data_IF_183804232441
#
_entry.id   IF_183804232441
#
_cell.length_a   1.000
_cell.length_b   1.000
_cell.length_c   1.000
_cell.angle_alpha   90.00
_cell.angle_beta   90.00
_cell.angle_gamma   90.00
#
_symmetry.space_group_name_H-M   'P 1'
#
loop_
_entity.id
_entity.type
_entity.pdbx_description
1 polymer ?
#
# COMPACT_ATOMS: atom_id res chain seq x y z
N UNK A 1 -49.46 -12.38 3.53
CA UNK A 1 -48.77 -11.71 4.22
C UNK A 1 -48.24 -10.86 3.39
N UNK A 2 -48.90 -9.93 2.12
CA UNK A 2 -48.19 -9.50 1.37
C UNK A 2 -48.48 -7.73 1.54
N UNK A 3 -49.85 -7.45 2.55
CA UNK A 3 -50.51 -6.27 2.79
C UNK A 3 -49.47 -5.50 2.95
N UNK A 4 -48.53 -5.72 4.07
CA UNK A 4 -47.69 -4.71 5.39
C UNK A 4 -46.85 -3.99 4.60
N UNK A 5 -46.54 -4.74 3.38
CA UNK A 5 -45.26 -3.98 2.65
C UNK A 5 -45.68 -3.18 2.06
N UNK A 6 -46.61 -3.09 0.96
CA UNK A 6 -47.13 -1.88 0.16
C UNK A 6 -47.24 -0.73 1.26
N UNK A 7 -48.01 -1.21 2.40
CA UNK A 7 -48.49 0.04 3.21
C UNK A 7 -47.51 0.62 4.02
N UNK A 8 -46.40 0.00 4.53
CA UNK A 8 -44.89 0.76 4.64
C UNK A 8 -44.24 1.50 4.09
N UNK A 9 -44.31 1.30 2.25
CA UNK A 9 -43.55 1.70 1.58
C UNK A 9 -44.26 2.66 0.76
N UNK A 10 -45.38 2.91 1.20
CA UNK A 10 -46.48 4.06 0.55
C UNK A 10 -46.15 5.25 1.71
N UNK A 11 -46.25 5.00 3.10
CA UNK A 11 -45.84 5.73 4.09
C UNK A 11 -44.40 5.99 4.49
N UNK A 12 -43.34 5.33 3.42
CA UNK A 12 -42.04 5.49 4.12
C UNK A 12 -42.18 6.46 2.39
N UNK A 13 -42.84 6.54 1.36
CA UNK A 13 -43.01 7.23 0.42
C UNK A 13 -43.51 8.62 0.80
N UNK A 14 -44.42 8.63 1.85
CA UNK A 14 -45.12 10.14 1.87
C UNK A 14 -44.71 10.90 3.25
N UNK A 15 -43.36 9.99 3.58
CA UNK A 15 -42.32 11.10 4.53
C UNK A 15 -40.99 10.99 3.79
N UNK A 16 -40.32 10.05 3.21
CA UNK A 16 -39.48 10.28 2.42
C UNK A 16 -39.65 11.62 1.14
N UNK A 17 -40.28 11.68 0.57
CA UNK A 17 -40.67 12.70 -0.37
C UNK A 17 -40.66 13.75 0.00
N UNK A 18 -41.25 14.53 0.80
CA UNK A 18 -41.42 15.92 1.40
C UNK A 18 -40.21 16.18 1.67
N UNK A 19 -38.93 15.04 2.74
CA UNK A 19 -37.52 15.60 2.98
C UNK A 19 -36.91 15.64 1.69
N UNK A 20 -36.94 14.89 0.70
CA UNK A 20 -36.24 14.79 -0.47
C UNK A 20 -36.53 16.14 -1.02
N UNK A 21 -38.34 16.29 -1.40
CA UNK A 21 -38.48 17.65 -1.93
C UNK A 21 -38.13 19.01 -1.24
N UNK A 22 -38.06 18.99 -0.06
CA UNK A 22 -37.45 20.15 0.76
C UNK A 22 -35.58 20.52 0.60
N UNK A 23 -35.39 18.96 0.43
CA UNK A 23 -34.05 19.23 0.45
C UNK A 23 -33.08 19.78 -0.69
N UNK A 24 -34.34 19.01 -1.73
CA UNK A 24 -34.12 19.32 -3.49
C UNK A 24 -34.50 20.77 -3.98
N UNK A 25 -35.55 21.13 -3.12
CA UNK A 25 -36.23 22.92 -3.22
C UNK A 25 -35.68 23.76 -2.49
N UNK A 26 -34.34 23.98 -2.77
CA UNK A 26 -34.11 25.20 -2.08
C UNK A 26 -34.39 26.43 -3.42
N UNK A 27 -34.79 27.09 -3.91
CA UNK A 27 -35.07 28.19 -4.43
C UNK A 27 -34.85 28.08 -5.90
N UNK A 28 -35.26 27.71 -6.33
CA UNK A 28 -34.94 27.64 -7.88
C UNK A 28 -36.57 26.68 -8.82
N UNK A 29 -37.21 27.18 -9.50
CA UNK A 29 -38.90 26.83 -10.03
C UNK A 29 -38.52 25.07 -10.13
N UNK A 30 -39.61 24.51 -9.47
CA UNK A 30 -40.63 23.63 -9.87
C UNK A 30 -40.35 23.05 -11.38
N UNK A 31 -39.58 21.86 -11.49
CA UNK A 31 -39.20 21.28 -12.79
C UNK A 31 -38.48 22.05 -13.68
N UNK A 32 -36.99 22.30 -13.56
CA UNK A 32 -36.00 22.29 -13.95
C UNK A 32 -34.87 21.66 -13.73
N UNK A 33 -34.95 20.35 -14.26
CA UNK A 33 -33.74 19.52 -14.23
C UNK A 33 -32.25 20.13 -14.20
N UNK A 34 -31.95 21.32 -13.87
CA UNK A 34 -30.17 21.41 -13.85
C UNK A 34 -30.04 21.20 -12.55
N UNK A 35 -28.96 19.79 -12.92
CA UNK A 35 -28.69 19.44 -11.30
C UNK A 35 -27.39 20.42 -11.23
N UNK A 36 -27.69 21.67 -10.76
CA UNK A 36 -26.33 22.32 -9.96
C UNK A 36 -25.59 21.60 -9.13
N UNK A 37 -24.49 21.39 -10.10
CA UNK A 37 -23.59 20.70 -9.67
C UNK A 37 -22.53 21.87 -8.30
N UNK A 38 -22.66 22.62 -8.27
CA UNK A 38 -22.30 23.63 -7.06
C UNK A 38 -22.83 23.67 -6.13
N UNK A 39 -23.68 22.74 -5.71
CA UNK A 39 -24.65 22.19 -4.58
C UNK A 39 -23.74 22.04 -3.48
N UNK A 40 -23.24 22.16 -2.21
CA UNK A 40 -22.80 21.83 -1.35
C UNK A 40 -23.05 20.22 -0.41
N UNK A 41 -23.35 19.50 -1.18
CA UNK A 41 -23.80 18.05 -1.02
C UNK A 41 -22.73 17.53 0.40
N UNK A 42 -21.71 18.23 1.01
CA UNK A 42 -21.09 18.26 1.92
C UNK A 42 -21.85 18.42 3.62
N UNK A 43 -22.53 19.44 3.33
CA UNK A 43 -23.22 20.21 4.25
C UNK A 43 -24.56 19.24 4.95
N UNK A 44 -25.23 18.97 3.61
CA UNK A 44 -25.93 18.09 3.81
C UNK A 44 -26.46 16.77 4.25
N UNK A 45 -25.29 16.06 3.80
CA UNK A 45 -24.69 14.80 4.31
C UNK A 45 -24.46 14.92 5.83
N UNK A 46 -23.62 15.86 6.09
CA UNK A 46 -23.64 16.15 7.73
C UNK A 46 -24.71 16.62 8.52
N UNK A 47 -25.52 17.14 7.93
CA UNK A 47 -26.77 17.36 8.38
C UNK A 47 -27.64 16.48 8.85
N UNK A 48 -27.40 15.47 7.86
CA UNK A 48 -28.56 14.23 7.65
C UNK A 48 -27.83 12.80 8.83
N UNK A 49 -26.74 13.27 8.74
CA UNK A 49 -26.04 12.39 9.62
C UNK A 49 -26.25 13.04 11.84
N UNK A 50 -26.13 14.13 11.76
CA UNK A 50 -26.56 14.50 12.81
C UNK A 50 -28.05 14.73 13.02
N UNK A 51 -29.17 14.63 12.52
CA UNK A 51 -30.29 14.21 12.28
C UNK A 51 -31.49 13.26 12.92
N UNK A 52 -29.89 12.17 11.89
CA UNK A 52 -30.47 10.75 11.50
C UNK A 52 -31.49 9.83 13.10
N UNK A 53 -30.24 10.25 13.97
CA UNK A 53 -30.86 9.31 15.16
C UNK A 53 -31.94 9.96 16.12
N UNK A 54 -32.64 10.99 15.79
CA UNK A 54 -33.39 11.66 16.37
C UNK A 54 -34.66 11.19 15.56
N UNK A 55 -34.72 10.16 14.36
CA UNK A 55 -36.06 9.41 13.76
C UNK A 55 -36.04 8.27 14.28
N UNK A 56 -37.34 7.61 13.93
CA UNK A 56 -37.77 6.07 14.09
C UNK A 56 -36.66 4.99 13.13
N UNK A 57 -36.66 3.95 13.95
CA UNK A 57 -35.26 2.78 13.18
C UNK A 57 -35.62 2.99 11.43
N UNK A 58 -36.81 2.90 10.89
CA UNK A 58 -37.70 2.36 9.79
C UNK A 58 -37.10 3.98 8.87
N UNK A 59 -37.03 4.98 9.34
CA UNK A 59 -36.80 6.18 8.82
C UNK A 59 -35.30 6.60 8.84
N UNK A 60 -34.89 6.54 9.79
CA UNK A 60 -33.33 6.35 9.85
C UNK A 60 -32.23 5.62 8.28
N UNK A 61 -33.47 4.17 8.13
CA UNK A 61 -33.14 3.88 6.77
C UNK A 61 -32.75 4.70 5.66
N UNK A 62 -34.07 4.88 5.46
CA UNK A 62 -34.44 6.24 4.26
C UNK A 62 -33.26 7.36 4.37
N UNK A 63 -33.30 7.67 5.33
CA UNK A 63 -32.07 8.88 5.65
C UNK A 63 -30.64 8.51 5.43
N UNK A 64 -30.38 6.91 5.68
CA UNK A 64 -29.41 6.79 5.32
C UNK A 64 -29.19 6.47 3.70
N UNK A 65 -30.32 5.81 2.90
CA UNK A 65 -30.23 5.92 1.31
C UNK A 65 -29.89 7.11 0.72
N UNK A 66 -30.34 8.24 1.60
CA UNK A 66 -30.76 9.53 0.99
C UNK A 66 -29.13 10.23 1.37
N UNK A 67 -28.47 10.13 2.25
CA UNK A 67 -27.36 10.13 2.76
C UNK A 67 -26.30 9.54 1.26
N UNK A 68 -26.69 8.30 1.18
CA UNK A 68 -25.40 7.69 0.30
C UNK A 68 -25.63 8.07 -1.01
N UNK A 69 -27.35 8.31 -1.79
CA UNK A 69 -27.06 9.47 -3.18
C UNK A 69 -26.63 10.87 -2.47
N UNK A 70 -26.70 11.45 -1.59
CA UNK A 70 -26.13 13.12 -1.49
C UNK A 70 -24.68 12.75 -1.68
N UNK A 71 -23.81 11.63 -1.12
CA UNK A 71 -22.27 10.93 -1.35
C UNK A 71 -21.69 10.54 -2.34
N UNK A 72 -23.18 10.68 -3.24
CA UNK A 72 -22.26 9.45 -4.78
C UNK A 72 -22.45 11.20 -5.48
N UNK A 73 -23.48 11.54 -5.18
CA UNK A 73 -23.24 13.62 -5.96
C UNK A 73 -22.35 14.32 -5.60
N UNK A 74 -21.91 14.13 -4.14
CA UNK A 74 -20.94 14.53 -4.07
C UNK A 74 -19.58 14.54 -4.69
N UNK A 75 -19.47 12.98 -4.68
CA UNK A 75 -18.49 12.22 -5.49
C UNK A 75 -18.54 12.65 -7.33
N UNK A 76 -19.39 12.46 -7.85
CA UNK A 76 -19.68 13.18 -9.38
C UNK A 76 -19.41 14.49 -9.75
N UNK A 77 -19.77 15.59 -8.44
CA UNK A 77 -18.94 16.78 -8.38
C UNK A 77 -17.76 16.90 -8.35
N UNK A 78 -16.71 16.33 -7.24
CA UNK A 78 -15.40 16.17 -7.36
C UNK A 78 -14.91 15.58 -8.26
N UNK A 79 -14.98 14.50 -8.85
CA UNK A 79 -14.72 14.23 -10.19
C UNK A 79 -15.11 15.49 -11.47
N UNK A 80 -15.77 15.75 -11.79
CA UNK A 80 -15.90 17.06 -12.67
C UNK A 80 -15.45 18.14 -12.76
N UNK A 81 -14.96 18.66 -11.10
CA UNK A 81 -14.15 19.50 -11.04
C UNK A 81 -12.60 19.65 -10.34
N UNK A 82 -12.19 18.56 -10.92
CA UNK A 82 -11.48 17.61 -10.28
C UNK A 82 -10.77 18.23 -9.40
N UNK A 83 -11.79 18.02 -8.07
CA UNK A 83 -11.48 18.21 -6.63
C UNK A 83 -11.15 17.29 -6.22
N UNK A 84 -10.04 16.82 -5.55
CA UNK A 84 -8.89 15.79 -5.11
C UNK A 84 -8.15 16.23 -4.02
N UNK A 85 -7.99 17.72 -3.60
CA UNK A 85 -6.98 17.73 -3.08
C UNK A 85 -6.97 17.06 -1.44
N UNK A 86 -8.55 17.20 -1.21
CA UNK A 86 -8.62 16.48 0.07
C UNK A 86 -7.96 14.98 0.61
N UNK A 87 -8.12 14.33 -0.84
CA UNK A 87 -7.54 12.22 -1.22
C UNK A 87 -6.19 12.99 -1.25
N UNK A 88 -5.36 13.93 -1.48
CA UNK A 88 -4.03 13.95 -1.70
C UNK A 88 -3.06 14.09 -0.42
N UNK A 89 -2.98 13.02 0.18
CA UNK A 89 -1.80 13.23 1.43
C UNK A 89 -0.81 12.88 0.82
N UNK A 90 0.60 13.92 0.63
CA UNK A 90 1.90 13.19 0.13
C UNK A 90 2.42 12.64 1.44
N UNK A 91 1.78 11.53 1.74
CA UNK A 91 2.65 10.82 3.03
C UNK A 91 3.92 10.38 2.45
N UNK A 92 4.95 10.43 3.11
CA UNK A 92 6.54 9.94 2.80
C UNK A 92 7.14 10.93 1.79
N UNK A 93 7.03 11.91 2.08
CA UNK A 93 8.18 12.97 1.66
C UNK A 93 9.88 12.81 1.14
N UNK A 94 10.03 12.42 2.68
CA UNK A 94 11.34 12.01 3.12
C UNK A 94 11.91 11.17 2.66
N UNK A 95 11.56 10.00 2.11
CA UNK A 95 11.92 8.79 1.41
C UNK A 95 12.38 9.58 -0.29
N UNK A 96 13.24 8.73 -0.65
CA UNK A 96 14.31 8.61 -2.01
C UNK A 96 12.93 8.02 -2.87
N UNK A 97 13.17 8.81 -4.21
CA UNK A 97 12.26 7.97 -5.67
C UNK A 97 12.00 6.07 -5.26
N UNK A 98 13.08 5.72 -4.92
CA UNK A 98 13.19 4.35 -5.07
C UNK A 98 12.99 3.82 -4.31
N UNK A 99 12.96 4.21 -2.65
CA UNK A 99 12.44 3.39 -1.54
C UNK A 99 10.88 3.46 -1.86
N UNK A 100 9.93 4.94 -2.41
CA UNK A 100 8.81 5.09 -2.53
C UNK A 100 8.28 4.14 -3.59
N UNK A 101 9.02 3.79 -4.31
CA UNK A 101 8.68 2.92 -5.58
C UNK A 101 8.52 1.13 -5.14
N UNK A 102 9.64 0.67 -4.11
CA UNK A 102 9.75 -0.44 -2.90
C UNK A 102 8.48 -0.34 -2.25
N UNK A 103 8.14 0.72 -1.31
CA UNK A 103 6.52 0.84 -0.82
C UNK A 103 5.38 0.50 -1.61
N UNK A 104 5.18 1.43 -2.66
CA UNK A 104 4.33 1.25 -3.76
C UNK A 104 4.31 -0.47 -4.10
N UNK A 105 5.11 -0.96 -4.53
CA UNK A 105 4.89 -2.37 -5.04
C UNK A 105 4.84 -3.36 -3.71
N UNK A 106 5.47 -2.97 -2.47
CA UNK A 106 5.14 -4.09 -1.54
C UNK A 106 3.91 -3.60 -1.21
N UNK A 107 2.83 -2.63 -1.23
CA UNK A 107 1.45 -2.47 -0.53
C UNK A 107 0.57 -2.88 -2.17
N UNK A 108 0.97 -2.88 -3.15
CA UNK A 108 0.51 -3.38 -4.42
C UNK A 108 0.60 -4.92 -3.92
N UNK A 109 1.10 -5.75 -3.76
CA UNK A 109 1.46 -6.94 -3.86
C UNK A 109 0.33 -7.93 -2.58
N UNK A 110 0.17 -6.93 -1.33
CA UNK A 110 -1.12 -7.28 -0.63
C UNK A 110 -2.52 -7.63 -1.86
N UNK A 111 -2.78 -7.37 -2.72
CA UNK A 111 -4.24 -7.14 -3.50
C UNK A 111 -3.91 -8.16 -4.96
N UNK A 112 -2.50 -8.24 -5.02
CA UNK A 112 -2.51 -9.34 -6.21
C UNK A 112 -2.14 -10.69 -5.79
N UNK A 113 -2.61 -11.85 -7.19
CA UNK A 113 -2.72 -13.29 -7.44
C UNK A 113 -1.50 -13.74 -6.78
N UNK A 114 -1.37 -14.71 -6.02
CA UNK A 114 -0.19 -15.75 -5.95
C UNK A 114 0.94 -15.31 -6.50
N UNK A 115 1.08 -15.03 -8.23
CA UNK A 115 1.75 -15.20 -9.39
C UNK A 115 2.35 -13.93 -9.43
N UNK A 116 1.79 -12.97 -9.19
CA UNK A 116 1.97 -11.66 -9.52
C UNK A 116 2.51 -10.84 -8.32
N UNK A 117 1.92 -11.33 -6.58
CA UNK A 117 2.80 -11.16 -5.29
C UNK A 117 3.80 -11.59 -5.06
N UNK A 118 3.89 -13.42 -5.67
CA UNK A 118 5.51 -14.02 -5.84
C UNK A 118 6.44 -12.70 -6.69
N UNK A 119 6.10 -12.30 -8.34
CA UNK A 119 6.82 -11.57 -9.19
C UNK A 119 7.58 -10.36 -7.97
N UNK A 120 5.90 -9.82 -7.36
CA UNK A 120 6.53 -8.32 -7.01
C UNK A 120 7.25 -8.32 -5.36
N UNK A 121 7.48 -9.52 -4.53
CA UNK A 121 8.58 -9.91 -3.58
C UNK A 121 9.69 -10.05 -3.96
N UNK A 122 9.51 -10.98 -5.17
CA UNK A 122 10.99 -10.87 -5.86
C UNK A 122 11.86 -9.85 -6.11
N UNK A 123 10.94 -8.63 -7.02
CA UNK A 123 11.71 -7.29 -7.76
C UNK A 123 12.01 -6.77 -5.74
N UNK A 124 11.61 -6.51 -5.52
CA UNK A 124 11.68 -5.83 -4.05
C UNK A 124 12.62 -6.79 -3.26
N UNK A 125 12.65 -7.89 -2.96
CA UNK A 125 13.97 -8.65 -2.71
C UNK A 125 15.04 -8.78 -3.42
N UNK A 126 15.31 -8.73 -4.66
CA UNK A 126 16.01 -8.40 -6.05
C UNK A 126 16.84 -6.88 -5.22
N UNK A 127 15.87 -6.37 -5.36
CA UNK A 127 16.65 -4.59 -4.83
C UNK A 127 17.54 -4.93 -3.94
N UNK A 128 16.87 -5.44 -2.82
CA UNK A 128 17.51 -5.36 -0.86
C UNK A 128 19.04 -6.45 -1.50
N UNK A 129 18.83 -7.26 -2.28
CA UNK A 129 20.12 -7.75 -2.69
C UNK A 129 20.97 -7.32 -3.36
N UNK A 130 20.73 -6.73 -4.22
CA UNK A 130 21.69 -5.06 -4.65
C UNK A 130 22.04 -4.37 -3.76
N UNK A 131 21.44 -4.02 -3.12
CA UNK A 131 22.14 -2.85 -2.29
C UNK A 131 22.64 -3.24 -0.87
N UNK A 132 22.75 -4.38 -0.64
CA UNK A 132 23.31 -5.36 0.64
C UNK A 132 24.77 -5.47 -0.60
N UNK A 133 25.15 -5.88 -1.62
CA UNK A 133 25.91 -6.37 -2.32
C UNK A 133 27.02 -4.40 -2.79
N UNK A 134 26.31 -3.81 -2.93
CA UNK A 134 26.96 -2.52 -2.77
C UNK A 134 27.63 -2.21 -1.60
N UNK A 135 26.63 -2.19 -0.44
CA UNK A 135 27.46 -2.08 1.23
C UNK A 135 28.58 -2.72 1.37
N UNK A 136 28.37 -4.40 0.89
CA UNK A 136 29.47 -5.00 0.90
C UNK A 136 30.42 -4.41 0.59
N UNK A 137 30.78 -4.14 -1.22
CA UNK A 137 31.62 -3.80 -1.72
C UNK A 137 31.95 -2.86 -1.36
N UNK A 138 31.35 -1.58 -0.92
CA UNK A 138 32.17 -0.29 -0.61
C UNK A 138 32.81 -0.89 1.39
N UNK A 139 32.54 -1.48 1.94
CA UNK A 139 33.11 -2.12 3.57
C UNK A 139 34.21 -2.90 2.85
N UNK A 140 34.17 -3.63 1.56
CA UNK A 140 35.32 -4.23 1.65
C UNK A 140 36.86 -3.29 0.61
N UNK A 141 36.59 -2.34 -0.03
CA UNK A 141 36.93 -1.51 -0.81
C UNK A 141 37.91 -0.39 0.44
N UNK A 142 37.00 -0.60 1.61
CA UNK A 142 37.67 0.14 2.45
C UNK A 142 38.83 -0.16 3.39
N UNK A 143 38.36 -1.45 3.91
CA UNK A 143 39.16 -2.85 4.15
C UNK A 143 40.21 -3.05 3.50
N UNK A 144 40.80 -3.54 2.05
CA UNK A 144 41.56 -4.10 1.58
C UNK A 144 42.63 -3.01 0.87
N UNK A 145 42.27 -1.61 1.20
CA UNK A 145 42.75 -0.15 1.49
C UNK A 145 43.56 0.21 2.56
N UNK A 146 43.55 -0.63 3.58
CA UNK A 146 43.54 0.02 5.01
C UNK A 146 44.50 -1.18 5.92
N UNK A 147 44.12 -2.53 5.07
CA UNK A 147 44.92 -4.01 5.63
C UNK A 147 45.69 -4.47 4.38
N UNK A 148 46.85 -5.03 4.82
CA UNK A 148 47.59 -5.75 3.91
C UNK A 148 47.09 -7.36 4.18
N UNK A 149 45.98 -7.50 3.61
CA UNK A 149 45.33 -8.95 3.36
C UNK A 149 45.74 -9.64 2.47
N UNK A 150 45.93 -11.25 2.98
CA UNK A 150 46.62 -12.30 1.74
C UNK A 150 45.63 -12.44 0.49
N UNK A 151 46.09 -12.80 -0.65
CA UNK A 151 45.48 -12.64 -2.01
C UNK A 151 44.02 -13.41 -1.95
N UNK A 152 44.48 -15.02 -0.88
CA UNK A 152 43.29 -15.79 -1.33
C UNK A 152 41.90 -15.07 -0.06
N UNK A 153 42.53 -14.80 0.85
CA UNK A 153 41.28 -14.44 1.96
C UNK A 153 40.53 -12.89 1.28
N UNK A 154 41.51 -12.00 0.30
CA UNK A 154 40.96 -11.11 -0.41
C UNK A 154 39.93 -11.31 -1.42
N UNK A 155 40.01 -12.46 -2.03
CA UNK A 155 39.57 -13.09 -3.34
C UNK A 155 37.86 -13.76 -2.80
N UNK A 156 38.08 -14.39 -1.63
CA UNK A 156 37.02 -15.00 -0.55
C UNK A 156 35.91 -13.46 -0.22
N UNK A 157 36.45 -12.78 0.79
CA UNK A 157 36.02 -11.75 0.81
C UNK A 157 35.33 -10.75 -0.09
N UNK A 158 35.63 -10.61 -1.41
CA UNK A 158 34.82 -10.09 -2.28
C UNK A 158 33.89 -11.05 -3.22
N UNK A 159 34.10 -11.96 -2.88
CA UNK A 159 32.97 -13.27 -3.21
C UNK A 159 32.13 -13.33 -1.92
N UNK A 160 32.03 -12.97 -0.87
CA UNK A 160 31.56 -12.70 0.26
C UNK A 160 30.40 -11.45 -0.20
N UNK A 161 31.02 -10.80 -0.60
CA UNK A 161 30.78 -9.47 -0.67
C UNK A 161 29.70 -9.23 -1.98
N UNK A 162 29.45 -10.10 -2.74
CA UNK A 162 28.37 -10.14 -4.22
C UNK A 162 28.17 -11.64 -3.69
N UNK A 163 28.02 -12.51 -2.53
CA UNK A 163 27.19 -13.39 -1.92
C UNK A 163 25.15 -12.99 -2.13
N UNK A 164 24.76 -12.37 -1.61
CA UNK A 164 23.53 -11.44 -1.53
C UNK A 164 22.64 -11.99 -2.96
N UNK A 165 23.60 -12.02 -4.13
CA UNK A 165 23.46 -11.49 -5.45
C UNK A 165 23.28 -13.14 -6.12
N UNK A 166 23.95 -14.00 -5.41
CA UNK A 166 24.34 -15.50 -5.74
C UNK A 166 23.14 -16.17 -5.96
N UNK A 167 22.90 -17.29 -7.07
CA UNK A 167 21.96 -18.25 -6.68
C UNK A 167 22.42 -19.19 -5.88
N UNK A 168 21.57 -20.16 -5.28
CA UNK A 168 22.03 -20.75 -3.54
C UNK A 168 22.87 -21.95 -4.00
N UNK A 169 23.27 -21.95 -5.48
CA UNK A 169 24.01 -23.17 -5.92
C UNK A 169 25.51 -22.78 -5.90
N UNK A 170 25.49 -21.02 -6.00
CA UNK A 170 26.79 -20.37 -5.63
C UNK A 170 26.96 -20.10 -3.73
N UNK A 171 26.14 -19.93 -3.79
CA UNK A 171 26.70 -19.70 -1.91
C UNK A 171 26.61 -20.64 -1.40
N UNK A 172 26.31 -21.81 -1.82
CA UNK A 172 26.82 -23.31 -1.10
C UNK A 172 28.37 -23.58 -2.01
N UNK A 173 28.52 -23.37 -2.84
CA UNK A 173 29.92 -23.17 -3.74
C UNK A 173 30.90 -22.47 -2.66
N UNK A 174 30.63 -21.19 -2.66
CA UNK A 174 31.13 -20.24 -1.91
C UNK A 174 31.89 -20.66 -0.59
N UNK A 175 30.58 -21.31 0.02
CA UNK A 175 30.85 -21.75 1.45
C UNK A 175 31.98 -23.09 1.72
N UNK A 176 31.66 -23.68 0.77
CA UNK A 176 33.05 -25.07 0.16
C UNK A 176 34.05 -23.95 -0.19
N UNK A 177 34.32 -22.95 -0.43
CA UNK A 177 35.54 -22.66 -0.82
C UNK A 177 36.37 -21.73 0.06
N UNK A 178 35.42 -21.58 1.18
CA UNK A 178 35.48 -20.85 2.53
C UNK A 178 36.70 -21.71 3.26
N UNK A 179 35.41 -22.81 3.46
CA UNK A 179 36.39 -24.44 4.10
C UNK A 179 37.83 -24.85 3.57
N UNK A 180 37.67 -24.45 2.17
CA UNK A 180 39.14 -24.95 2.11
C UNK A 180 40.13 -23.70 2.20
N UNK A 181 39.72 -22.72 2.51
CA UNK A 181 40.87 -21.94 2.62
C UNK A 181 41.13 -21.75 4.02
N UNK A 182 39.98 -22.17 4.86
CA UNK A 182 40.20 -22.24 5.96
C UNK A 182 41.22 -23.66 6.50
N UNK A 183 41.20 -24.68 5.56
CA UNK A 183 41.98 -25.93 5.66
C UNK A 183 43.59 -25.39 4.89
N UNK A 184 43.28 -24.75 3.97
CA UNK A 184 44.98 -24.46 3.51
C UNK A 184 45.95 -23.21 4.95
N UNK A 185 45.05 -22.61 5.36
CA UNK A 185 45.27 -21.80 6.44
C UNK A 185 45.99 -22.27 8.24
N UNK A 186 44.73 -23.35 8.05
CA UNK A 186 45.17 -24.24 9.73
C UNK A 186 46.91 -25.06 9.13
N UNK A 187 47.55 -24.40 10.20
CA UNK A 187 49.00 -24.89 9.67
C UNK A 187 49.36 -26.09 10.22
N UNK A 188 50.22 -26.69 9.75
CA UNK A 188 50.99 -28.25 9.73
C UNK A 188 50.97 -28.77 11.04
N UNK A 189 50.88 -27.44 12.22
CA UNK A 189 51.33 -27.89 13.87
C UNK A 189 49.30 -28.56 14.68
N UNK A 190 48.52 -28.53 13.67
CA UNK A 190 47.27 -29.37 14.10
C UNK A 190 47.37 -30.99 13.51
N UNK A 191 48.49 -31.11 12.75
CA UNK A 191 48.22 -32.34 11.66
C UNK A 191 49.58 -33.11 12.27
N UNK A 192 49.85 -32.87 13.30
CA UNK A 192 51.03 -33.75 13.94
C UNK A 192 50.37 -34.90 14.27
N UNK A 193 50.37 -36.57 14.42
CA UNK A 193 50.31 -37.83 14.66
C UNK A 193 50.98 -37.74 16.26
N UNK A 194 50.17 -37.47 17.44
CA UNK A 194 51.12 -38.15 18.52
C UNK A 194 51.79 -38.93 18.71
N UNK A 195 52.68 -38.85 18.87
CA UNK A 195 53.72 -40.13 19.12
C UNK A 195 53.97 -40.24 20.59
#
# INVERSE_FOLDING_TARGET
MEDNRSEVLQDLAILALPILVFILIEKSGVFGTEVNYTRNYHNKIRMLKEISPYFLEEDQVVLGKVQDIFEILNRFNRIINNDYQENVRALNQDLSMMDRKEMIISKLANYLDDNRRKLAENVVGTKQNIFKTKENLERYSQIVSTQNTDKLTSMLKLAKSIEPIMPDKGKAQLRKIEKIIDIIKASDNEFKPYY
#
